data_IF_243954965654
#
_entry.id   IF_243954965654
#
_cell.length_a   1.000
_cell.length_b   1.000
_cell.length_c   1.000
_cell.angle_alpha   90.00
_cell.angle_beta   90.00
_cell.angle_gamma   90.00
#
_symmetry.space_group_name_H-M   'P 1'
#
loop_
_entity.id
_entity.type
_entity.pdbx_description
1 polymer ?
#
# COMPACT_ATOMS: atom_id res chain seq x y z
N UNK A 1 20.02 3.64 -1.06
CA UNK A 1 18.96 3.98 -1.50
C UNK A 1 17.66 4.49 -0.47
N UNK A 2 16.79 5.23 -1.19
CA UNK A 2 15.71 5.64 0.20
C UNK A 2 14.30 4.39 -0.09
N UNK A 3 14.38 3.72 1.46
CA UNK A 3 13.47 2.38 1.35
C UNK A 3 12.12 3.52 2.08
N UNK A 4 10.88 3.30 1.98
CA UNK A 4 9.70 3.64 2.68
C UNK A 4 8.42 2.33 2.71
N UNK A 5 8.21 2.39 3.91
CA UNK A 5 7.39 1.67 4.15
C UNK A 5 5.64 2.30 4.45
N UNK A 6 4.78 1.82 3.45
CA UNK A 6 3.28 2.59 3.76
C UNK A 6 2.34 1.36 4.31
N UNK A 7 1.85 1.97 5.49
CA UNK A 7 0.80 1.23 5.43
C UNK A 7 -0.93 1.72 5.16
N UNK A 8 -1.51 0.93 4.81
CA UNK A 8 -2.85 1.67 4.38
C UNK A 8 -3.92 1.08 5.83
N UNK A 9 -4.80 1.58 6.01
CA UNK A 9 -5.62 1.36 7.44
C UNK A 9 -7.19 2.06 6.73
N UNK A 10 -8.02 1.38 7.51
CA UNK A 10 -9.68 1.60 6.69
C UNK A 10 -9.99 3.10 7.03
N UNK A 11 -9.22 4.43 6.98
CA UNK A 11 -9.72 5.15 7.06
C UNK A 11 -9.95 5.86 5.72
N UNK A 12 -10.88 7.19 5.78
CA UNK A 12 -11.60 7.50 4.39
C UNK A 12 -10.29 8.49 3.85
N UNK A 13 -10.39 8.67 2.26
CA UNK A 13 -9.14 9.22 1.45
C UNK A 13 -8.12 8.33 1.23
N UNK A 14 -8.91 6.99 0.60
CA UNK A 14 -7.97 6.52 0.62
C UNK A 14 -7.22 6.61 -0.67
N UNK A 15 -7.61 7.22 -1.93
CA UNK A 15 -6.97 8.46 -2.81
C UNK A 15 -6.02 8.94 -2.68
N UNK A 16 -5.51 8.65 -1.00
CA UNK A 16 -4.02 9.68 -0.67
C UNK A 16 -3.06 9.20 -1.08
N UNK A 17 -2.93 7.37 -0.35
CA UNK A 17 -2.75 6.46 -0.80
C UNK A 17 -2.66 5.47 -1.50
N UNK A 18 -3.28 5.72 -2.71
CA UNK A 18 -2.70 5.46 -4.29
C UNK A 18 -2.29 6.38 -5.19
N UNK A 19 -2.61 7.57 -4.65
CA UNK A 19 -1.58 9.12 -5.70
C UNK A 19 0.01 8.84 -4.66
N UNK A 20 -0.22 8.44 -3.82
CA UNK A 20 1.57 8.42 -2.72
C UNK A 20 2.20 7.13 -3.56
N UNK A 21 1.48 5.70 -3.81
CA UNK A 21 1.84 4.83 -4.10
C UNK A 21 2.89 5.22 -5.77
N UNK A 22 1.41 5.71 -6.27
CA UNK A 22 2.12 6.15 -7.57
C UNK A 22 3.15 6.82 -7.82
N UNK A 23 2.91 8.33 -6.91
CA UNK A 23 4.08 9.23 -6.71
C UNK A 23 5.97 8.21 -6.21
N UNK A 24 5.60 7.32 -5.57
CA UNK A 24 6.54 6.63 -5.12
C UNK A 24 6.85 5.51 -6.32
N UNK A 25 6.12 5.28 -7.04
CA UNK A 25 6.64 4.44 -8.02
C UNK A 25 7.45 4.84 -9.11
N UNK A 26 7.13 6.40 -9.75
CA UNK A 26 7.57 6.94 -10.60
C UNK A 26 8.94 7.83 -10.10
N UNK A 27 9.26 7.70 -8.76
CA UNK A 27 10.77 8.48 -8.36
C UNK A 27 11.23 6.50 -8.08
N UNK A 28 10.97 6.20 -8.16
CA UNK A 28 12.02 4.50 -8.82
C UNK A 28 12.45 4.40 -6.71
N UNK A 29 11.15 5.13 -5.87
CA UNK A 29 11.24 4.49 -4.68
C UNK A 29 11.25 3.14 -4.02
N UNK A 30 11.69 2.07 -3.60
CA UNK A 30 11.74 1.01 -2.68
C UNK A 30 10.52 1.30 -1.91
N UNK A 31 9.33 0.63 -1.95
CA UNK A 31 7.95 0.81 -1.40
C UNK A 31 7.77 -0.45 -0.80
N UNK A 32 8.03 -0.46 0.42
CA UNK A 32 6.92 -1.63 1.06
C UNK A 32 5.14 -1.80 2.07
N UNK A 33 4.82 -2.38 1.09
CA UNK A 33 3.70 -2.17 0.97
C UNK A 33 2.84 -2.64 2.15
N UNK A 34 2.14 -2.47 3.08
CA UNK A 34 0.66 -3.25 4.23
C UNK A 34 -0.46 -2.75 4.16
N UNK A 35 -1.79 -3.65 3.82
CA UNK A 35 -2.83 -3.40 3.87
C UNK A 35 -3.44 -4.00 4.56
N UNK A 36 -4.31 -3.20 5.53
CA UNK A 36 -5.02 -3.93 6.59
C UNK A 36 -6.45 -4.25 5.95
N UNK A 37 -7.28 -5.51 6.17
CA UNK A 37 -8.60 -6.08 6.04
C UNK A 37 -9.67 -4.33 5.46
N UNK A 38 -9.34 -3.56 6.93
CA UNK A 38 -10.33 -2.18 6.40
C UNK A 38 -9.85 -1.18 5.43
N UNK A 39 -8.65 -1.33 5.12
CA UNK A 39 -8.35 -0.41 3.95
C UNK A 39 -7.67 -1.29 2.68
N UNK A 40 -8.09 -2.69 2.43
CA UNK A 40 -8.67 -3.12 1.33
C UNK A 40 -10.30 -2.54 1.16
N UNK A 41 -10.61 -2.71 2.20
CA UNK A 41 -12.28 -2.51 1.93
C UNK A 41 -12.25 -0.81 1.12
N UNK A 42 -11.96 -0.18 2.06
CA UNK A 42 -12.06 1.52 2.25
C UNK A 42 -11.52 1.86 0.13
N UNK A 43 -10.08 1.31 0.19
CA UNK A 43 -9.60 1.70 -1.13
C UNK A 43 -10.69 1.25 -2.49
N UNK A 44 -11.48 0.21 -2.07
CA UNK A 44 -11.62 -0.27 -3.25
C UNK A 44 -13.28 -0.02 -3.35
N UNK A 45 -13.90 0.59 -2.16
CA UNK A 45 -15.48 1.10 -2.60
C UNK A 45 -14.99 2.82 -2.40
N UNK A 46 -13.97 3.26 -2.00
CA UNK A 46 -13.68 4.84 -2.60
C UNK A 46 -13.06 5.03 -3.83
N UNK A 47 -12.21 4.38 -3.87
CA UNK A 47 -11.12 4.50 -5.67
C UNK A 47 -11.28 3.22 -6.80
N UNK A 48 -12.42 2.29 -6.34
CA UNK A 48 -12.31 1.19 -7.19
C UNK A 48 -11.16 -0.01 -7.23
N UNK A 49 -9.96 0.43 -6.34
CA UNK A 49 -8.86 0.22 -6.45
C UNK A 49 -8.62 -1.02 -5.32
N UNK A 50 -8.72 -2.12 -5.67
CA UNK A 50 -8.57 -3.60 -5.08
C UNK A 50 -7.07 -3.92 -4.32
N UNK A 51 -6.93 -4.75 -3.74
CA UNK A 51 -5.48 -4.98 -3.60
C UNK A 51 -4.33 -5.93 -4.16
N UNK A 52 -5.26 -6.22 -5.22
CA UNK A 52 -4.44 -6.55 -6.25
C UNK A 52 -3.60 -5.69 -7.12
N UNK A 53 -4.26 -4.28 -7.50
CA UNK A 53 -3.80 -3.08 -8.33
C UNK A 53 -2.49 -2.27 -7.23
N UNK A 54 -3.32 -2.33 -5.82
CA UNK A 54 -2.03 -1.70 -5.01
C UNK A 54 -0.92 -2.38 -4.90
N UNK A 55 -1.21 -3.71 -4.91
CA UNK A 55 0.74 -4.31 -4.96
C UNK A 55 1.09 -4.08 -6.35
N UNK A 56 0.63 -3.71 -7.54
CA UNK A 56 1.21 -3.55 -8.60
C UNK A 56 1.99 -2.36 -8.97
N UNK A 57 1.43 -1.45 -7.34
CA UNK A 57 2.26 0.04 -7.53
C UNK A 57 3.59 -0.03 -6.15
N UNK A 58 3.55 -1.14 -5.61
CA UNK A 58 4.41 -1.22 -4.71
C UNK A 58 5.65 -2.26 -5.02
N UNK A 59 6.89 -2.22 -4.56
CA UNK A 59 8.11 -3.04 -4.91
C UNK A 59 7.51 -4.40 -4.10
N UNK A 60 7.28 -4.03 -2.91
CA UNK A 60 6.90 -5.54 -2.03
C UNK A 60 5.72 -5.26 -1.37
N UNK A 61 5.15 -6.17 -0.99
CA UNK A 61 3.77 -6.30 -0.58
C UNK A 61 3.77 -7.56 0.79
N UNK A 62 4.04 -7.02 2.09
CA UNK A 62 3.35 -8.03 3.40
C UNK A 62 1.78 -7.80 3.63
N UNK A 63 1.71 -9.41 3.76
CA UNK A 63 0.34 -9.55 4.63
C UNK A 63 0.46 -8.70 6.33
N UNK A 64 -0.34 -7.92 6.44
CA UNK A 64 -0.76 -7.09 7.93
C UNK A 64 -0.98 -8.91 8.96
N UNK A 65 -1.07 -9.29 8.52
CA UNK A 65 -0.97 -10.58 9.49
C UNK A 65 0.47 -11.56 9.88
N UNK A 66 1.56 -11.02 8.72
CA UNK A 66 2.31 -11.79 9.09
C UNK A 66 3.64 -11.42 10.00
N UNK A 67 3.81 -11.63 11.19
CA UNK A 67 4.62 -11.40 11.87
C UNK A 67 5.64 -11.13 11.95
N UNK A 68 6.42 -12.33 11.26
CA UNK A 68 7.81 -12.21 10.23
C UNK A 68 8.33 -11.75 9.20
N UNK A 69 7.63 -10.82 8.95
CA UNK A 69 7.50 -10.37 7.64
C UNK A 69 8.98 -9.45 7.51
N UNK A 70 10.07 -9.33 6.55
CA UNK A 70 11.07 -9.17 6.45
C UNK A 70 11.30 -7.80 5.93
N UNK A 71 9.88 -6.72 6.58
CA UNK A 71 9.66 -5.21 6.49
C UNK A 71 10.80 -4.75 6.65
N UNK A 72 11.39 -4.72 7.84
CA UNK A 72 12.66 -3.80 8.04
C UNK A 72 14.17 -4.43 8.17
#
# INVERSE_FOLDING_TARGET
MKKIIVGISGGSGSIYAVSLLKALQQLNIETHLVVSTMGEYVTKHECGIGLEELKKMASHFHDNKNLAAPIA
#
